data_IF_413927429524
#
_entry.id   IF_413927429524
#
_cell.length_a   1.000
_cell.length_b   1.000
_cell.length_c   1.000
_cell.angle_alpha   90.00
_cell.angle_beta   90.00
_cell.angle_gamma   90.00
#
_symmetry.space_group_name_H-M   'P 1'
#
loop_
_entity.id
_entity.type
_entity.pdbx_description
1 polymer ?
#
# COMPACT_ATOMS: atom_id res chain seq x y z
N UNK A 1 18.67 -10.00 -8.42
CA UNK A 1 18.99 -10.38 -7.45
C UNK A 1 19.24 -11.60 -7.31
N UNK A 2 20.32 -12.31 -7.33
CA UNK A 2 20.46 -13.65 -7.98
C UNK A 2 20.25 -14.70 -6.69
N UNK A 3 19.03 -15.40 -6.31
CA UNK A 3 18.51 -16.32 -5.20
C UNK A 3 19.65 -17.43 -5.62
N UNK A 4 20.24 -18.05 -4.80
CA UNK A 4 21.29 -18.91 -5.20
C UNK A 4 20.64 -19.97 -4.44
N UNK A 5 20.61 -21.31 -4.94
CA UNK A 5 19.63 -22.49 -4.89
C UNK A 5 20.22 -22.99 -3.16
N UNK A 6 19.30 -22.87 -2.44
CA UNK A 6 19.92 -23.28 -0.90
C UNK A 6 19.40 -24.83 -1.04
N UNK A 7 21.35 -25.27 -0.83
CA UNK A 7 20.98 -27.26 -0.67
C UNK A 7 20.07 -27.54 0.41
N UNK A 8 19.83 -28.69 -0.10
CA UNK A 8 18.34 -29.59 0.78
C UNK A 8 18.52 -29.89 2.33
N UNK A 9 19.97 -30.47 2.70
CA UNK A 9 20.56 -30.19 3.86
C UNK A 9 20.01 -28.95 4.82
N UNK A 10 20.17 -28.10 4.11
CA UNK A 10 20.20 -26.61 4.62
C UNK A 10 18.27 -26.45 4.42
N UNK A 11 17.67 -26.82 3.79
CA UNK A 11 16.54 -26.87 3.89
C UNK A 11 15.74 -27.51 5.20
N UNK A 12 16.38 -28.80 5.25
CA UNK A 12 16.02 -29.64 6.49
C UNK A 12 16.39 -28.90 7.70
N UNK A 13 17.39 -28.20 7.72
CA UNK A 13 18.02 -27.85 9.07
C UNK A 13 16.76 -26.09 9.53
N UNK A 14 16.99 -25.38 8.35
CA UNK A 14 15.76 -24.24 8.27
C UNK A 14 14.43 -24.72 9.12
N UNK A 15 13.43 -26.21 8.84
CA UNK A 15 11.95 -26.42 8.84
C UNK A 15 12.72 -26.73 10.42
N UNK A 16 13.58 -27.42 10.89
CA UNK A 16 13.96 -28.39 12.31
C UNK A 16 13.93 -27.43 12.93
N UNK A 17 15.11 -26.07 13.10
CA UNK A 17 14.80 -24.85 13.64
C UNK A 17 13.17 -24.03 13.48
N UNK A 18 12.81 -23.88 12.89
CA UNK A 18 11.38 -23.70 12.67
C UNK A 18 10.31 -24.43 13.86
N UNK A 19 10.35 -26.02 13.68
CA UNK A 19 9.78 -26.24 14.21
C UNK A 19 9.72 -26.54 15.90
N UNK A 20 11.34 -26.00 16.21
CA UNK A 20 11.27 -25.75 17.87
C UNK A 20 10.85 -24.41 18.45
N UNK A 21 10.39 -23.93 17.54
CA UNK A 21 9.98 -22.43 18.28
C UNK A 21 11.11 -21.32 17.59
N UNK A 22 12.29 -21.33 17.26
CA UNK A 22 12.69 -20.64 16.99
C UNK A 22 12.39 -19.15 15.70
N UNK A 23 12.44 -18.18 16.34
CA UNK A 23 11.97 -17.23 15.77
C UNK A 23 12.71 -16.71 14.23
N UNK A 24 11.47 -16.93 13.15
CA UNK A 24 11.81 -16.95 11.82
C UNK A 24 13.02 -15.77 11.42
N UNK A 25 12.64 -14.80 11.99
CA UNK A 25 13.83 -13.72 11.79
C UNK A 25 15.12 -14.01 12.32
N UNK A 26 15.30 -14.74 13.19
CA UNK A 26 16.58 -15.42 13.86
C UNK A 26 17.11 -16.59 12.75
N UNK A 27 16.57 -17.48 12.59
CA UNK A 27 16.66 -18.34 11.27
C UNK A 27 16.84 -17.74 9.94
N UNK A 28 16.39 -17.04 9.71
CA UNK A 28 16.60 -16.36 8.37
C UNK A 28 17.97 -15.54 8.47
N UNK A 29 18.36 -14.51 9.48
CA UNK A 29 19.55 -13.83 9.49
C UNK A 29 20.66 -15.42 9.81
N UNK A 30 20.39 -16.16 10.43
CA UNK A 30 21.62 -17.36 10.88
C UNK A 30 21.68 -18.54 9.21
N UNK A 31 20.82 -18.32 8.35
CA UNK A 31 21.00 -18.53 6.53
C UNK A 31 21.24 -18.07 6.17
N UNK A 32 21.31 -16.54 6.03
CA UNK A 32 21.46 -15.62 5.01
C UNK A 32 20.09 -15.47 4.13
N UNK A 33 18.78 -16.05 4.54
CA UNK A 33 17.51 -16.06 3.67
C UNK A 33 16.72 -14.85 3.85
N UNK A 34 16.02 -14.78 2.63
CA UNK A 34 15.07 -14.00 3.10
C UNK A 34 13.85 -13.94 4.78
N UNK A 35 13.43 -12.95 4.95
CA UNK A 35 12.65 -13.36 6.17
C UNK A 35 11.64 -14.26 6.39
N UNK A 36 11.04 -13.88 4.74
CA UNK A 36 9.79 -15.07 4.71
C UNK A 36 9.63 -16.41 4.11
N UNK A 37 11.55 -16.71 4.08
CA UNK A 37 11.78 -18.24 3.56
C UNK A 37 11.32 -19.14 4.31
N UNK A 38 11.94 -18.88 5.80
CA UNK A 38 11.55 -20.63 6.23
C UNK A 38 9.95 -20.63 7.07
N UNK A 39 9.03 -19.90 6.38
CA UNK A 39 8.02 -19.78 6.57
C UNK A 39 7.49 -20.58 5.47
N UNK A 40 7.55 -19.85 4.36
CA UNK A 40 6.87 -20.60 3.00
C UNK A 40 7.32 -22.02 3.11
N UNK A 41 9.10 -22.39 3.33
CA UNK A 41 9.66 -23.49 3.72
C UNK A 41 9.25 -24.73 4.15
N UNK A 42 8.04 -24.53 5.63
CA UNK A 42 7.59 -24.77 6.16
C UNK A 42 6.55 -25.29 6.08
N UNK A 43 5.74 -24.19 5.84
CA UNK A 43 4.08 -24.69 4.50
C UNK A 43 4.38 -25.70 3.35
N UNK A 44 5.54 -25.35 2.64
CA UNK A 44 5.81 -26.36 1.49
C UNK A 44 6.18 -27.91 2.43
N UNK A 45 6.45 -28.26 3.36
CA UNK A 45 6.86 -29.46 3.82
C UNK A 45 5.55 -30.05 4.99
N UNK A 46 4.47 -29.11 4.87
CA UNK A 46 3.60 -29.42 5.72
C UNK A 46 2.94 -29.10 6.77
N UNK A 47 4.44 -28.66 7.64
CA UNK A 47 4.72 -27.51 9.01
C UNK A 47 3.76 -26.89 8.79
N UNK A 48 2.28 -26.67 10.16
CA UNK A 48 1.81 -25.23 10.27
C UNK A 48 2.16 -24.05 10.38
N UNK A 49 1.65 -23.33 9.44
CA UNK A 49 2.12 -21.66 9.76
C UNK A 49 2.08 -21.65 11.58
N UNK A 50 2.98 -20.78 12.18
CA UNK A 50 2.84 -20.31 13.46
C UNK A 50 1.80 -18.73 13.74
N UNK A 51 0.94 -18.57 14.04
CA UNK A 51 0.38 -17.76 14.51
C UNK A 51 1.08 -16.37 14.74
N UNK A 52 1.04 -15.35 13.43
CA UNK A 52 1.53 -14.41 13.95
C UNK A 52 0.96 -13.43 15.30
N UNK A 53 2.10 -12.72 16.06
CA UNK A 53 2.03 -12.65 17.38
C UNK A 53 1.39 -11.57 17.75
N UNK A 54 0.53 -11.70 18.57
CA UNK A 54 -0.50 -10.28 19.23
C UNK A 54 0.14 -8.83 18.40
N UNK A 55 1.35 -8.42 18.36
CA UNK A 55 2.36 -7.58 17.86
C UNK A 55 1.78 -7.44 15.87
N UNK A 56 1.11 -8.23 15.03
CA UNK A 56 0.20 -8.21 14.53
C UNK A 56 -0.78 -7.35 14.08
N UNK A 57 -2.33 -7.82 14.63
CA UNK A 57 -3.06 -7.18 15.16
C UNK A 57 -2.78 -5.86 15.81
N UNK A 58 -1.54 -5.41 16.46
CA UNK A 58 -1.20 -4.22 16.70
C UNK A 58 -0.81 -3.83 15.98
N UNK A 59 0.08 -4.04 15.34
CA UNK A 59 0.85 -2.85 13.50
C UNK A 59 -0.87 -2.87 13.00
N UNK A 60 -1.56 -3.51 12.36
CA UNK A 60 -2.67 -3.41 11.70
C UNK A 60 -3.79 -2.12 12.61
N UNK A 61 -3.76 -2.20 13.82
CA UNK A 61 -4.43 -1.50 14.54
C UNK A 61 -3.77 -0.17 14.58
N UNK A 62 -2.48 -0.11 14.51
CA UNK A 62 -1.41 1.07 14.01
C UNK A 62 -1.54 1.98 12.88
N UNK A 63 -1.27 1.27 11.82
CA UNK A 63 -1.71 1.23 10.96
C UNK A 63 -3.04 1.73 10.45
N UNK A 64 -4.41 1.50 11.38
CA UNK A 64 -5.54 1.89 11.16
C UNK A 64 -6.01 3.06 11.99
N UNK A 65 -5.42 3.28 12.95
CA UNK A 65 -5.07 4.19 14.25
C UNK A 65 -3.96 5.69 13.18
N UNK A 66 -3.30 5.30 12.43
CA UNK A 66 -2.93 5.97 11.69
C UNK A 66 -2.93 6.58 10.44
N UNK A 67 -3.98 5.80 9.81
CA UNK A 67 -5.18 6.21 8.70
C UNK A 67 -6.08 7.62 9.08
N UNK A 68 -5.44 8.64 8.43
CA UNK A 68 -6.18 10.22 9.04
C UNK A 68 -6.99 10.22 7.36
N UNK A 69 -8.69 10.08 7.78
CA UNK A 69 -9.48 9.48 7.06
C UNK A 69 -9.45 11.55 6.35
N UNK A 70 -8.80 12.33 6.98
CA UNK A 70 -9.24 14.15 7.06
C UNK A 70 -7.89 14.10 6.04
N UNK A 71 -6.82 13.39 5.46
CA UNK A 71 -5.66 13.88 4.75
C UNK A 71 -6.38 13.42 3.27
N UNK A 72 -6.80 12.66 3.17
CA UNK A 72 -7.65 12.03 1.76
C UNK A 72 -9.07 12.43 1.57
N UNK A 73 -10.00 13.32 2.66
CA UNK A 73 -10.98 13.85 2.90
C UNK A 73 -10.72 15.31 2.90
N UNK A 74 -9.45 16.08 2.26
CA UNK A 74 -10.44 17.05 1.60
C UNK A 74 -11.08 17.92 1.10
N UNK A 75 -11.99 19.06 1.42
CA UNK A 75 -13.00 19.28 1.17
C UNK A 75 -12.14 19.42 -0.77
N UNK A 76 -13.02 18.46 -1.59
CA UNK A 76 -12.90 19.16 -3.22
C UNK A 76 -13.07 20.13 -3.54
N UNK A 77 -11.70 21.04 -4.15
CA UNK A 77 -11.78 22.51 -3.62
C UNK A 77 -12.67 23.01 -4.39
N UNK A 78 -13.56 23.32 -3.54
CA UNK A 78 -14.79 24.17 -4.32
C UNK A 78 -14.28 24.89 -5.45
N UNK A 79 -14.95 24.82 -6.71
CA UNK A 79 -14.04 25.24 -7.76
C UNK A 79 -14.70 26.73 -7.67
N UNK A 80 -14.28 27.46 -7.56
CA UNK A 80 -14.56 28.98 -7.57
C UNK A 80 -15.24 29.09 -9.30
N UNK A 81 -16.09 29.50 -9.66
CA UNK A 81 -16.60 29.95 -10.81
C UNK A 81 -15.91 31.05 -12.12
N UNK A 82 -15.56 31.61 -11.04
CA UNK A 82 -14.86 33.13 -11.69
C UNK A 82 -13.44 33.06 -11.91
N UNK A 83 -12.95 31.32 -10.93
CA UNK A 83 -11.53 31.05 -11.71
C UNK A 83 -11.95 30.15 -12.72
N UNK A 84 -12.51 29.59 -12.96
CA UNK A 84 -12.73 28.23 -14.01
C UNK A 84 -13.43 29.35 -15.27
N UNK A 85 -13.55 30.46 -15.36
CA UNK A 85 -13.96 31.24 -16.34
C UNK A 85 -13.38 31.69 -16.63
N UNK A 86 -12.12 32.62 -16.01
CA UNK A 86 -10.87 32.97 -16.07
C UNK A 86 -10.02 32.34 -16.91
N UNK A 87 -9.59 30.81 -16.79
CA UNK A 87 -8.96 29.83 -17.46
C UNK A 87 -9.67 30.06 -18.58
N UNK A 88 -10.81 29.36 -18.89
CA UNK A 88 -11.49 29.46 -20.20
C UNK A 88 -11.50 30.65 -20.81
N UNK A 89 -10.95 31.73 -20.37
CA UNK A 89 -10.61 33.16 -21.55
C UNK A 89 -9.34 33.15 -21.89
N UNK A 90 -8.64 32.52 -20.63
CA UNK A 90 -7.26 32.53 -20.92
C UNK A 90 -7.13 31.73 -22.51
N UNK A 91 -7.85 30.63 -22.62
CA UNK A 91 -7.72 30.16 -23.46
C UNK A 91 -6.96 28.57 -23.60
N UNK A 92 -7.24 28.10 -22.02
CA UNK A 92 -7.19 26.95 -21.73
C UNK A 92 -8.33 25.44 -21.90
N UNK A 93 -7.77 24.51 -22.19
CA UNK A 93 -8.37 23.95 -22.82
C UNK A 93 -9.64 23.17 -21.69
N UNK A 94 -10.45 22.75 -21.77
CA UNK A 94 -11.67 22.38 -20.83
C UNK A 94 -11.04 21.08 -20.28
N UNK A 95 -10.82 20.34 -21.34
CA UNK A 95 -10.18 19.21 -20.46
C UNK A 95 -9.16 19.19 -19.18
N UNK A 96 -8.01 19.48 -19.80
CA UNK A 96 -7.42 20.24 -18.38
C UNK A 96 -7.85 20.75 -17.56
N UNK A 97 -8.83 21.74 -17.28
CA UNK A 97 -9.50 22.19 -16.31
C UNK A 97 -10.18 21.46 -15.48
N UNK A 98 -10.99 20.38 -16.36
CA UNK A 98 -11.66 19.45 -15.32
C UNK A 98 -10.77 18.61 -14.52
N UNK A 99 -9.60 18.19 -15.75
CA UNK A 99 -8.61 16.99 -14.75
C UNK A 99 -8.35 17.77 -13.44
N UNK A 100 -7.60 18.98 -13.95
CA UNK A 100 -7.05 19.47 -12.69
C UNK A 100 -7.81 20.20 -11.34
N UNK A 101 -9.30 20.36 -11.67
CA UNK A 101 -10.25 20.15 -10.55
C UNK A 101 -11.03 18.90 -10.09
N UNK A 102 -10.69 17.68 -10.97
CA UNK A 102 -11.79 16.59 -10.70
C UNK A 102 -13.25 17.22 -10.83
N UNK A 103 -13.57 17.72 -12.29
CA UNK A 103 -14.84 17.92 -12.16
C UNK A 103 -15.42 16.98 -13.50
N UNK A 104 -16.19 16.61 -13.64
CA UNK A 104 -17.05 16.56 -15.02
C UNK A 104 -17.60 17.51 -15.63
N UNK A 105 -17.28 17.09 -17.25
CA UNK A 105 -17.61 18.36 -18.00
C UNK A 105 -19.07 18.89 -18.03
N UNK A 106 -19.66 18.62 -17.82
CA UNK A 106 -21.12 18.96 -17.22
C UNK A 106 -20.83 19.75 -15.91
N UNK A 107 -20.19 19.62 -14.92
CA UNK A 107 -20.25 19.88 -14.20
C UNK A 107 -19.53 21.37 -14.13
N UNK A 108 -18.17 21.15 -14.93
CA UNK A 108 -17.69 22.51 -14.90
C UNK A 108 -18.37 23.85 -16.29
N UNK A 109 -18.96 23.22 -17.15
CA UNK A 109 -20.22 24.02 -18.16
C UNK A 109 -20.90 24.53 -17.23
N UNK A 110 -21.62 23.92 -15.71
CA UNK A 110 -22.73 24.54 -14.86
C UNK A 110 -21.98 25.61 -14.08
N UNK A 111 -20.16 25.14 -13.86
CA UNK A 111 -19.67 26.38 -12.48
C UNK A 111 -19.29 27.50 -14.08
N UNK A 112 -19.21 27.85 -15.05
CA UNK A 112 -18.83 28.71 -15.73
C UNK A 112 -19.80 29.72 -16.28
N UNK A 113 -21.49 28.82 -16.04
CA UNK A 113 -22.34 29.80 -16.25
C UNK A 113 -22.71 30.62 -15.49
N UNK A 114 -22.34 29.75 -13.76
CA UNK A 114 -22.87 30.67 -12.55
C UNK A 114 -22.35 31.63 -12.10
N UNK A 115 -21.18 32.07 -13.14
CA UNK A 115 -20.20 33.27 -12.40
C UNK A 115 -20.36 34.29 -12.92
N UNK A 116 -20.63 35.50 -12.37
CA UNK A 116 -20.96 36.60 -12.85
C UNK A 116 -20.31 37.45 -13.84
#
# INVERSE_FOLDING_TARGET
MIVQPVADSVKAEIVRRYQTGEPIAAIAAGFGVSIGYPAKLAKRRGVPLRQPGKSSALRAKRSLMSWKPEADMAPRRAADPADIRGRLLAGEPMLLIAADLDLGLDELVAAAQAAP
#
